data_IF_410427701553
#
_entry.id   IF_410427701553
#
_cell.length_a   1.000
_cell.length_b   1.000
_cell.length_c   1.000
_cell.angle_alpha   90.00
_cell.angle_beta   90.00
_cell.angle_gamma   90.00
#
_symmetry.space_group_name_H-M   'P 1'
#
loop_
_entity.id
_entity.type
_entity.pdbx_description
1 polymer ?
#
# COMPACT_ATOMS: atom_id res chain seq x y z
N UNK A 1 -3.65 -1.43 -22.72
CA UNK A 1 -2.76 -0.49 -23.57
C UNK A 1 -3.16 0.83 -23.87
N UNK A 2 -4.14 0.71 -25.22
CA UNK A 2 -5.00 1.76 -25.15
C UNK A 2 -5.70 2.93 -24.61
N UNK A 3 -6.37 2.63 -23.29
CA UNK A 3 -6.51 3.14 -22.14
C UNK A 3 -5.43 4.40 -21.50
N UNK A 4 -4.64 3.49 -20.99
CA UNK A 4 -3.28 4.11 -20.52
C UNK A 4 -2.40 4.69 -21.23
N UNK A 5 -2.55 4.63 -22.57
CA UNK A 5 -1.62 5.62 -23.26
C UNK A 5 -2.45 7.08 -23.61
N UNK A 6 -3.94 6.86 -23.34
CA UNK A 6 -4.52 8.02 -23.68
C UNK A 6 -4.53 8.83 -22.35
N UNK A 7 -4.19 8.03 -20.99
CA UNK A 7 -4.51 8.68 -19.62
C UNK A 7 -3.22 9.34 -19.48
N UNK A 8 -2.42 8.70 -19.67
CA UNK A 8 -0.73 9.27 -19.29
C UNK A 8 0.20 9.56 -20.26
N UNK A 9 -0.44 9.59 -21.64
CA UNK A 9 0.35 10.10 -22.94
C UNK A 9 1.49 9.33 -22.94
N UNK A 10 2.05 9.48 -24.62
CA UNK A 10 2.56 8.22 -25.26
C UNK A 10 4.16 8.41 -24.67
N UNK A 11 4.70 9.65 -24.35
CA UNK A 11 5.85 10.10 -23.09
C UNK A 11 6.20 9.14 -22.06
N UNK A 12 5.02 9.61 -21.27
CA UNK A 12 4.52 8.76 -20.21
C UNK A 12 4.87 7.58 -20.25
N UNK A 13 4.01 6.56 -21.11
CA UNK A 13 3.94 4.97 -21.33
C UNK A 13 5.25 4.62 -21.78
N UNK A 14 6.15 5.03 -22.77
CA UNK A 14 7.36 4.87 -22.94
C UNK A 14 8.66 4.90 -22.03
N UNK A 15 8.52 6.07 -21.42
CA UNK A 15 9.48 6.54 -20.27
C UNK A 15 9.58 5.30 -19.41
N UNK A 16 7.79 5.10 -18.81
CA UNK A 16 7.68 3.96 -17.99
C UNK A 16 8.15 2.88 -18.47
N UNK A 17 8.18 2.16 -19.35
CA UNK A 17 8.43 0.99 -20.37
C UNK A 17 9.70 0.88 -20.12
N UNK A 18 10.38 1.81 -20.14
CA UNK A 18 12.28 1.85 -19.82
C UNK A 18 12.76 1.77 -18.57
N UNK A 19 11.99 2.08 -17.49
CA UNK A 19 12.18 1.77 -16.31
C UNK A 19 11.55 0.20 -15.96
N UNK A 20 10.93 -1.08 -16.21
CA UNK A 20 10.80 -2.37 -15.97
C UNK A 20 12.24 -2.90 -15.72
N UNK A 21 12.84 -2.62 -16.96
CA UNK A 21 13.85 -3.49 -16.13
C UNK A 21 15.28 -3.55 -15.08
N UNK A 22 14.48 -2.19 -14.61
CA UNK A 22 15.74 -1.57 -13.29
C UNK A 22 14.71 -1.80 -12.60
N UNK A 23 13.42 -2.10 -12.68
CA UNK A 23 12.40 -2.35 -11.30
C UNK A 23 12.27 -3.71 -11.26
N UNK A 24 11.93 -4.37 -12.20
CA UNK A 24 11.58 -5.78 -12.10
C UNK A 24 12.65 -6.31 -13.03
N UNK A 25 13.19 -8.05 -12.31
CA UNK A 25 14.37 -8.77 -12.61
C UNK A 25 13.71 -10.34 -13.39
N UNK A 26 14.39 -10.40 -14.55
CA UNK A 26 13.51 -11.46 -15.15
C UNK A 26 12.79 -12.31 -14.09
N UNK A 27 13.76 -12.63 -13.36
CA UNK A 27 13.46 -13.44 -11.64
C UNK A 27 13.09 -12.67 -10.89
N UNK A 28 11.99 -13.09 -9.99
CA UNK A 28 11.18 -12.38 -8.50
C UNK A 28 12.89 -12.04 -7.88
N UNK A 29 14.19 -12.53 -7.85
CA UNK A 29 14.84 -12.42 -7.22
C UNK A 29 15.28 -10.76 -6.55
N UNK A 30 14.80 -10.34 -7.43
CA UNK A 30 15.22 -8.57 -6.71
C UNK A 30 13.99 -8.32 -6.57
N UNK A 31 12.90 -8.49 -6.97
CA UNK A 31 11.67 -8.03 -5.18
C UNK A 31 11.61 -8.68 -4.72
N UNK A 32 12.14 -9.82 -4.30
CA UNK A 32 12.43 -10.52 -3.00
C UNK A 32 13.29 -9.93 -1.95
N UNK A 33 14.41 -9.60 -2.60
CA UNK A 33 16.08 -8.99 -1.91
C UNK A 33 15.09 -7.98 -1.48
N UNK A 34 14.54 -6.80 -2.23
CA UNK A 34 14.04 -5.67 -1.60
C UNK A 34 12.83 -6.06 -0.54
N UNK A 35 11.98 -6.89 -0.97
CA UNK A 35 11.18 -7.36 0.47
C UNK A 35 11.92 -7.76 1.59
N UNK A 36 13.03 -8.65 1.37
CA UNK A 36 13.62 -8.94 2.65
C UNK A 36 13.99 -7.48 3.07
N UNK A 37 15.04 -6.96 2.48
CA UNK A 37 15.34 -5.50 3.22
C UNK A 37 14.19 -4.60 3.81
N UNK A 38 13.27 -4.76 3.23
CA UNK A 38 12.31 -3.80 3.99
C UNK A 38 11.51 -5.21 5.10
N UNK A 39 11.78 -6.10 5.57
CA UNK A 39 11.06 -7.06 6.57
C UNK A 39 12.40 -6.73 7.44
N UNK A 40 13.92 -6.47 7.06
CA UNK A 40 14.72 -6.50 7.97
C UNK A 40 15.11 -5.16 8.66
N UNK A 41 14.29 -4.07 8.12
CA UNK A 41 14.67 -3.01 8.09
C UNK A 41 13.55 -2.71 9.33
N UNK A 42 12.32 -3.24 9.17
CA UNK A 42 11.21 -2.94 9.94
C UNK A 42 11.45 -3.21 11.44
N UNK A 43 12.11 -4.78 11.24
CA UNK A 43 12.53 -5.83 12.15
C UNK A 43 13.51 -5.41 13.50
N UNK A 44 14.27 -4.56 12.79
CA UNK A 44 15.37 -3.39 14.03
C UNK A 44 14.38 -2.79 14.94
N UNK A 45 13.27 -2.62 14.84
CA UNK A 45 12.09 -2.22 15.81
C UNK A 45 11.19 -2.30 16.20
N UNK A 46 11.68 -3.97 16.44
CA UNK A 46 10.52 -4.96 16.69
C UNK A 46 8.81 -4.67 16.12
N UNK A 47 9.26 -4.59 14.43
CA UNK A 47 7.79 -4.15 13.90
C UNK A 47 7.61 -4.93 12.63
N UNK A 48 6.99 -5.10 11.99
CA UNK A 48 6.87 -5.79 10.38
C UNK A 48 5.91 -4.30 9.05
N UNK A 49 6.38 -5.28 8.04
CA UNK A 49 5.88 -3.98 7.16
C UNK A 49 4.35 -4.91 6.81
N UNK A 50 3.11 -4.47 6.39
CA UNK A 50 2.16 -5.02 5.99
C UNK A 50 1.99 -5.36 4.26
N UNK A 51 2.35 -6.30 3.59
CA UNK A 51 2.73 -6.37 2.36
C UNK A 51 1.22 -6.92 1.80
N UNK A 52 0.23 -6.15 0.86
CA UNK A 52 -0.54 -6.77 0.31
C UNK A 52 -0.04 -7.45 -1.00
N UNK A 53 -0.90 -8.58 -1.58
CA UNK A 53 -0.14 -9.09 -2.39
C UNK A 53 -1.23 -9.58 -3.17
N UNK A 54 -0.82 -10.01 -4.73
CA UNK A 54 -1.64 -10.35 -5.87
C UNK A 54 -1.60 -11.72 -5.60
N UNK A 55 -2.34 -12.22 -5.57
CA UNK A 55 -2.94 -13.99 -5.27
C UNK A 55 -2.20 -14.85 -6.07
N UNK A 56 -2.10 -14.11 -7.67
CA UNK A 56 -1.65 -14.68 -8.86
C UNK A 56 -0.53 -14.66 -8.56
N UNK A 57 0.33 -13.68 -8.26
CA UNK A 57 1.88 -13.80 -8.10
C UNK A 57 1.98 -14.80 -7.13
N UNK A 58 1.53 -15.28 -5.95
CA UNK A 58 2.10 -16.27 -5.16
C UNK A 58 1.60 -17.58 -5.91
N UNK A 59 0.72 -17.71 -6.39
CA UNK A 59 0.48 -19.20 -7.32
C UNK A 59 1.56 -19.32 -7.93
N UNK A 60 1.92 -18.04 -8.98
CA UNK A 60 3.02 -18.22 -10.13
C UNK A 60 4.88 -18.49 -9.30
N UNK A 61 4.79 -18.03 -8.44
CA UNK A 61 5.56 -17.83 -7.08
C UNK A 61 5.97 -17.95 -6.00
N UNK A 62 5.50 -19.63 -5.30
CA UNK A 62 5.12 -19.85 -4.10
C UNK A 62 6.44 -19.89 -3.44
N UNK A 63 7.24 -20.12 -3.53
CA UNK A 63 8.96 -19.36 -2.71
C UNK A 63 8.94 -18.91 -1.91
N UNK A 64 7.99 -17.05 -3.03
CA UNK A 64 8.64 -16.24 -2.43
C UNK A 64 7.76 -16.08 -1.03
N UNK A 65 7.12 -16.85 -0.10
CA UNK A 65 6.26 -17.28 0.83
C UNK A 65 7.45 -16.98 2.03
N UNK A 66 8.21 -17.97 1.55
CA UNK A 66 9.49 -18.21 2.50
C UNK A 66 10.61 -16.65 3.29
N UNK A 67 9.92 -15.85 1.99
CA UNK A 67 11.16 -14.92 2.43
C UNK A 67 10.24 -13.53 2.86
N UNK A 68 9.21 -13.50 2.72
CA UNK A 68 7.90 -12.62 2.89
C UNK A 68 7.06 -13.56 4.63
N UNK A 69 7.31 -14.61 5.03
CA UNK A 69 6.60 -15.11 6.34
C UNK A 69 6.69 -14.18 7.54
N UNK A 70 7.67 -13.12 7.53
CA UNK A 70 8.30 -12.57 8.97
C UNK A 70 7.19 -10.80 8.73
N UNK A 71 6.27 -11.21 7.20
CA UNK A 71 5.35 -9.94 7.04
C UNK A 71 4.09 -10.02 7.78
N UNK A 72 3.12 -8.78 7.78
CA UNK A 72 1.92 -9.24 7.54
C UNK A 72 1.20 -9.07 6.26
N UNK A 73 0.87 -10.07 6.20
CA UNK A 73 0.56 -9.92 4.91
C UNK A 73 -1.31 -9.73 4.19
N UNK A 74 -1.81 -9.31 3.36
CA UNK A 74 -2.65 -9.19 2.88
C UNK A 74 -3.19 -9.13 1.55
N UNK A 75 -4.75 -9.50 1.44
CA UNK A 75 -4.90 -10.06 -0.38
C UNK A 75 -5.27 -8.82 -1.10
N UNK A 76 -4.45 -8.68 -2.23
CA UNK A 76 -4.34 -7.78 -3.55
C UNK A 76 -5.01 -8.08 -4.52
N UNK A 77 -6.07 -8.78 -4.28
CA UNK A 77 -6.93 -9.42 -5.89
C UNK A 77 -6.38 -10.51 -6.19
N UNK A 78 -6.86 -11.17 -6.84
CA UNK A 78 -6.18 -12.33 -7.53
C UNK A 78 -5.82 -12.07 -8.95
N UNK A 79 -6.32 -11.01 -9.93
CA UNK A 79 -5.91 -10.51 -10.94
C UNK A 79 -5.28 -8.79 -10.19
N UNK A 80 -4.32 -8.07 -10.83
CA UNK A 80 -4.19 -6.15 -10.36
C UNK A 80 -4.96 -5.95 -11.90
N UNK A 81 -6.41 -6.08 -11.24
CA UNK A 81 -7.69 -5.02 -11.78
C UNK A 81 -7.72 -4.28 -11.19
N UNK A 82 -8.40 -3.09 -11.41
CA UNK A 82 -9.97 -1.99 -10.66
C UNK A 82 -10.53 -2.70 -10.66
N UNK A 83 -11.30 -2.74 -9.00
CA UNK A 83 -13.00 -3.71 -8.63
C UNK A 83 -14.06 -2.84 -8.59
N UNK A 84 -13.41 -0.96 -9.00
CA UNK A 84 -14.53 -0.49 -9.13
C UNK A 84 -15.40 -0.68 -10.54
N UNK A 85 -14.26 -0.77 -11.65
CA UNK A 85 -14.32 -0.99 -13.20
C UNK A 85 -15.04 -2.27 -13.47
N UNK A 86 -15.22 -3.42 -12.42
CA UNK A 86 -15.70 -5.01 -12.62
C UNK A 86 -17.25 -4.94 -12.20
N UNK A 87 -18.00 -5.64 -13.05
CA UNK A 87 -19.52 -6.25 -12.82
C UNK A 87 -19.43 -7.01 -11.39
N UNK A 88 -20.25 -6.71 -10.85
CA UNK A 88 -20.73 -7.47 -9.41
C UNK A 88 -20.25 -9.22 -9.50
N UNK A 89 -20.17 -9.96 -10.29
CA UNK A 89 -19.67 -11.58 -10.07
C UNK A 89 -18.44 -11.59 -10.78
N UNK A 90 -18.18 -10.56 -11.12
CA UNK A 90 -16.48 -10.75 -11.57
C UNK A 90 -15.39 -10.20 -10.60
N UNK A 91 -15.87 -8.98 -9.94
CA UNK A 91 -15.67 -8.77 -8.59
C UNK A 91 -15.07 -10.29 -7.52
N UNK A 92 -16.77 -10.89 -7.62
CA UNK A 92 -16.69 -11.85 -6.48
C UNK A 92 -15.96 -12.90 -7.08
N UNK A 93 -16.08 -13.51 -8.32
CA UNK A 93 -15.10 -14.76 -8.69
C UNK A 93 -13.78 -14.11 -8.72
N UNK A 94 -13.16 -12.85 -8.83
CA UNK A 94 -11.53 -12.68 -8.42
C UNK A 94 -11.35 -12.82 -6.65
N UNK A 95 -12.28 -12.07 -5.66
CA UNK A 95 -11.76 -12.07 -4.30
C UNK A 95 -11.90 -13.76 -4.08
N UNK A 96 -12.66 -14.26 -4.74
CA UNK A 96 -12.75 -15.96 -4.53
C UNK A 96 -11.75 -16.56 -4.23
N UNK A 97 -11.04 -15.67 -5.71
CA UNK A 97 -10.07 -17.09 -6.00
C UNK A 97 -8.88 -16.40 -5.65
N UNK A 98 -8.68 -15.42 -4.88
CA UNK A 98 -7.90 -15.16 -4.78
C UNK A 98 -7.86 -15.65 -2.59
N UNK A 99 -9.04 -15.64 -2.36
CA UNK A 99 -8.70 -16.36 -1.34
C UNK A 99 -8.97 -17.92 -1.33
N UNK A 100 -9.14 -18.55 -2.10
CA UNK A 100 -8.73 -19.57 -2.30
C UNK A 100 -7.16 -20.05 -2.42
N UNK A 101 -6.45 -19.45 -3.19
CA UNK A 101 -4.83 -19.24 -3.39
C UNK A 101 -4.42 -18.94 -1.87
N UNK A 102 -4.99 -18.05 -1.33
CA UNK A 102 -4.54 -17.79 0.59
C UNK A 102 -4.97 -19.43 1.72
N UNK A 103 -6.07 -19.24 1.24
CA UNK A 103 -6.36 -20.74 1.98
C UNK A 103 -5.48 -22.43 1.88
N UNK A 104 -5.45 -22.18 0.67
CA UNK A 104 -4.25 -23.41 0.12
C UNK A 104 -2.88 -23.51 0.28
N UNK A 105 -2.13 -22.39 0.57
CA UNK A 105 -0.87 -21.99 1.15
C UNK A 105 -1.00 -21.86 2.37
N UNK A 106 -2.20 -21.90 3.73
CA UNK A 106 -2.48 -21.94 4.90
C UNK A 106 -2.15 -20.43 5.29
N UNK A 107 -2.20 -19.29 4.54
CA UNK A 107 -2.53 -17.81 4.75
C UNK A 107 -3.65 -17.39 5.15
N UNK A 108 -3.71 -16.69 6.52
CA UNK A 108 -5.07 -15.97 7.36
C UNK A 108 -5.72 -14.61 6.38
N UNK A 109 -6.64 -14.76 6.02
CA UNK A 109 -7.76 -13.93 5.70
C UNK A 109 -7.75 -12.86 6.70
N UNK A 110 -6.88 -11.72 6.76
CA UNK A 110 -6.92 -10.71 7.76
C UNK A 110 -7.24 -9.36 6.81
N UNK A 111 -6.52 -9.24 5.87
CA UNK A 111 -6.62 -7.55 5.20
C UNK A 111 -6.89 -7.56 3.80
N UNK A 112 -7.77 -6.54 3.36
CA UNK A 112 -7.72 -6.72 1.88
C UNK A 112 -7.09 -5.12 1.64
N UNK A 113 -6.33 -5.18 0.42
CA UNK A 113 -6.38 -3.55 -0.12
C UNK A 113 -6.53 -4.12 -1.71
N UNK A 114 -7.62 -2.95 -2.62
CA UNK A 114 -7.90 -3.45 -3.97
C UNK A 114 -6.77 -2.69 -4.67
N UNK A 115 -6.67 -3.17 -5.85
CA UNK A 115 -6.14 -2.83 -6.70
C UNK A 115 -5.89 -1.61 -7.27
N UNK A 116 -4.98 -0.95 -7.18
CA UNK A 116 -5.41 0.84 -7.76
C UNK A 116 -5.59 1.53 -6.45
N UNK A 117 -6.19 0.81 -5.28
CA UNK A 117 -6.89 1.52 -4.58
C UNK A 117 -8.19 2.10 -4.91
N UNK A 118 -8.82 1.25 -5.42
CA UNK A 118 -10.39 1.10 -6.27
C UNK A 118 -10.78 0.33 -5.84
N UNK A 119 -11.71 0.96 -4.66
CA UNK A 119 -13.18 -0.11 -3.97
C UNK A 119 -14.08 0.70 -4.22
N UNK A 120 -15.39 0.55 -4.60
CA UNK A 120 -16.79 1.16 -4.09
C UNK A 120 -17.69 -0.16 -3.24
N UNK A 121 -18.71 0.87 -2.79
CA UNK A 121 -19.61 -0.33 -1.88
C UNK A 121 -20.09 -1.88 -2.17
N UNK A 122 -19.89 -2.03 -3.14
CA UNK A 122 -20.12 -3.22 -3.49
C UNK A 122 -18.87 -4.10 -3.29
N UNK A 123 -17.49 -3.70 -3.51
CA UNK A 123 -16.33 -4.01 -2.91
C UNK A 123 -16.23 -5.13 -1.78
N UNK A 124 -16.56 -3.59 -0.83
CA UNK A 124 -16.40 -3.50 0.80
C UNK A 124 -16.97 -4.28 1.60
N UNK A 125 -18.55 -4.72 0.89
CA UNK A 125 -19.65 -5.20 1.51
C UNK A 125 -19.13 -6.89 0.99
N UNK A 126 -18.40 -7.72 -0.09
CA UNK A 126 -17.86 -8.57 -0.39
C UNK A 126 -16.76 -8.95 0.49
N UNK A 127 -15.85 -8.17 0.40
CA UNK A 127 -15.02 -7.96 1.34
C UNK A 127 -15.07 -8.82 2.71
N UNK A 128 -16.20 -7.55 3.77
CA UNK A 128 -16.90 -8.34 4.90
C UNK A 128 -17.35 -9.07 4.74
N UNK A 129 -18.21 -9.93 3.73
CA UNK A 129 -18.71 -10.96 4.11
C UNK A 129 -18.08 -12.21 3.81
N UNK A 130 -16.07 -12.22 3.76
CA UNK A 130 -15.69 -13.15 3.48
C UNK A 130 -14.73 -13.27 4.79
N UNK A 131 -15.00 -12.22 6.00
CA UNK A 131 -14.67 -12.07 7.38
C UNK A 131 -13.51 -11.23 7.38
N UNK A 132 -13.12 -10.83 6.62
CA UNK A 132 -11.86 -9.63 6.29
C UNK A 132 -12.09 -8.80 7.66
N UNK A 133 -10.67 -8.25 8.37
CA UNK A 133 -10.54 -7.12 9.58
C UNK A 133 -10.11 -5.92 8.90
N UNK A 134 -9.80 -6.11 8.17
CA UNK A 134 -9.78 -4.43 7.81
C UNK A 134 -9.37 -4.33 6.19
N UNK A 135 -10.13 -2.97 5.91
CA UNK A 135 -9.53 -3.04 4.55
C UNK A 135 -8.91 -1.64 3.84
N UNK A 136 -8.04 -1.55 3.08
CA UNK A 136 -6.74 -0.35 2.87
C UNK A 136 -7.20 0.27 1.47
N UNK A 137 -8.26 0.43 1.02
CA UNK A 137 -8.41 1.01 0.02
C UNK A 137 -8.77 2.09 -0.76
N UNK A 138 -9.14 2.88 0.37
CA UNK A 138 -9.14 4.26 0.35
C UNK A 138 -7.95 5.12 0.98
N UNK A 139 -7.93 6.21 0.74
CA UNK A 139 -6.61 7.26 0.45
C UNK A 139 -7.02 8.43 1.18
N UNK A 140 -6.48 8.46 1.97
CA UNK A 140 -5.67 10.22 2.95
C UNK A 140 -5.11 11.34 2.36
N UNK A 141 -5.41 12.40 2.31
CA UNK A 141 -4.05 13.45 2.28
C UNK A 141 -3.87 13.72 3.17
N UNK A 142 -2.36 13.74 3.11
CA UNK A 142 -1.79 13.35 4.51
C UNK A 142 -0.53 14.76 4.51
N UNK A 143 -0.03 15.91 3.28
CA UNK A 143 0.66 16.36 3.36
C UNK A 143 -0.05 18.39 3.80
N UNK A 144 0.75 18.51 4.92
CA UNK A 144 0.13 20.13 5.25
C UNK A 144 -0.10 21.30 4.09
N UNK A 145 -0.49 21.84 4.32
CA UNK A 145 -1.15 23.17 2.97
C UNK A 145 -0.30 24.04 2.72
N UNK A 146 0.44 23.81 3.37
CA UNK A 146 1.99 25.26 2.98
C UNK A 146 2.74 24.21 2.67
N UNK A 147 3.31 22.97 2.88
CA UNK A 147 4.25 22.56 2.20
C UNK A 147 4.50 22.78 0.83
N UNK A 148 5.55 22.72 0.27
CA UNK A 148 6.57 22.99 -0.83
C UNK A 148 5.53 22.41 -2.16
N UNK A 149 5.50 21.56 -1.90
CA UNK A 149 4.89 20.44 -2.87
C UNK A 149 3.48 19.99 -2.87
N UNK A 150 2.68 20.52 -1.75
CA UNK A 150 1.34 20.13 -1.86
C UNK A 150 0.62 20.39 -3.32
N UNK A 151 0.72 21.60 -3.25
CA UNK A 151 0.02 21.93 -4.77
C UNK A 151 0.00 20.44 -6.23
N UNK A 152 1.53 20.45 -6.15
CA UNK A 152 1.80 19.30 -7.21
C UNK A 152 0.95 18.08 -7.35
N UNK A 153 1.33 17.48 -5.82
CA UNK A 153 0.84 16.60 -5.43
C UNK A 153 -0.71 16.16 -5.65
N UNK A 154 -1.91 17.73 -5.14
CA UNK A 154 -3.25 17.56 -5.13
C UNK A 154 -3.52 16.98 -6.66
N UNK A 155 -2.95 17.88 -7.66
CA UNK A 155 -3.21 17.86 -9.02
C UNK A 155 -3.05 16.40 -9.66
N UNK A 156 -1.98 15.81 -9.21
CA UNK A 156 -1.32 14.18 -9.16
C UNK A 156 -2.23 13.55 -9.07
N UNK A 157 -2.60 13.99 -7.37
CA UNK A 157 -3.92 13.00 -6.74
C UNK A 157 -5.10 13.50 -7.96
N UNK A 158 -5.64 14.27 -7.95
CA UNK A 158 -7.10 14.38 -8.64
C UNK A 158 -6.96 13.83 -10.05
N UNK A 159 -5.63 14.05 -11.00
CA UNK A 159 -5.50 13.27 -12.15
C UNK A 159 -5.63 12.03 -11.81
N UNK A 160 -5.33 10.89 -11.10
CA UNK A 160 -4.97 9.77 -10.55
C UNK A 160 -6.08 8.86 -9.99
N UNK A 161 -6.47 9.78 -8.96
CA UNK A 161 -7.84 9.01 -8.41
C UNK A 161 -9.12 9.80 -8.55
N UNK A 162 -9.12 11.10 -9.67
CA UNK A 162 -10.43 11.67 -9.47
C UNK A 162 -10.39 13.01 -8.11
N UNK A 163 -11.17 13.54 -8.54
CA UNK A 163 -11.45 15.26 -7.35
C UNK A 163 -12.30 14.61 -5.84
N UNK A 164 -12.64 13.63 -5.80
CA UNK A 164 -13.54 13.33 -4.59
C UNK A 164 -13.17 12.04 -3.69
N UNK A 165 -11.86 11.18 -4.22
CA UNK A 165 -11.22 10.31 -3.52
C UNK A 165 -10.49 10.38 -2.55
N UNK A 166 -10.40 11.52 -1.72
CA UNK A 166 -9.84 12.24 -0.35
C UNK A 166 -11.05 11.63 0.38
N UNK A 167 -11.15 10.25 0.98
CA UNK A 167 -12.20 10.42 2.54
C UNK A 167 -11.00 11.08 3.63
N UNK A 168 -11.72 11.74 4.03
CA UNK A 168 -10.90 11.83 5.47
C UNK A 168 -12.33 11.22 6.77
N UNK A 169 -11.20 10.15 6.83
CA UNK A 169 -11.34 9.42 8.36
C UNK A 169 -12.31 7.90 7.95
N UNK A 170 -11.29 6.80 8.74
CA UNK A 170 -11.79 5.83 9.02
C UNK A 170 -13.12 5.50 9.48
N UNK A 171 -13.91 5.32 8.19
CA UNK A 171 -15.23 5.12 8.20
C UNK A 171 -15.38 3.63 8.87
N UNK A 172 -15.99 3.38 9.88
CA UNK A 172 -15.54 2.46 10.83
C UNK A 172 -17.05 1.66 10.44
N UNK A 173 -16.88 0.46 9.48
CA UNK A 173 -18.33 -0.37 9.53
C UNK A 173 -17.90 -1.34 10.59
N UNK A 174 -19.07 -1.94 11.24
CA UNK A 174 -18.67 -2.95 12.74
C UNK A 174 -18.63 -4.17 12.50
N UNK A 175 -17.89 -4.10 11.59
CA UNK A 175 -16.69 -5.53 11.21
C UNK A 175 -15.78 -5.72 10.64
N UNK A 176 -15.92 -3.79 9.82
CA UNK A 176 -14.48 -3.70 9.22
C UNK A 176 -13.80 -2.51 9.24
N UNK A 177 -12.52 -2.65 9.57
CA UNK A 177 -11.67 -1.74 9.64
C UNK A 177 -11.25 -0.98 8.30
N UNK A 178 -11.85 0.37 8.05
CA UNK A 178 -11.01 1.07 6.77
C UNK A 178 -9.67 1.88 7.53
N UNK A 179 -8.65 1.08 6.41
CA UNK A 179 -7.05 2.03 6.96
C UNK A 179 -6.95 2.71 6.00
N UNK A 180 -7.23 4.33 5.67
CA UNK A 180 -6.61 4.48 4.32
C UNK A 180 -5.36 4.91 4.17
N UNK A 181 -5.16 4.42 3.29
CA UNK A 181 -3.17 4.99 2.86
C UNK A 181 -3.38 6.73 2.52
N UNK A 182 -2.01 6.77 3.14
CA UNK A 182 -1.73 8.13 3.43
C UNK A 182 -0.84 8.64 2.22
N UNK A 183 -1.49 9.61 1.55
CA UNK A 183 -0.77 10.28 0.16
C UNK A 183 0.00 11.83 0.56
N UNK A 184 1.13 11.89 -0.55
CA UNK A 184 1.17 10.77 -1.53
C UNK A 184 1.70 9.86 -1.11
N UNK A 185 1.71 8.96 -1.74
CA UNK A 185 2.94 7.44 -2.12
C UNK A 185 3.88 7.44 -2.42
N UNK A 186 4.74 6.69 -2.67
CA UNK A 186 6.51 6.02 -3.53
C UNK A 186 5.75 6.56 -4.98
N UNK A 187 4.22 6.38 -5.40
CA UNK A 187 4.34 6.30 -7.13
C UNK A 187 4.29 8.07 -7.61
N UNK A 188 3.50 8.69 -6.30
CA UNK A 188 3.29 10.12 -7.05
C UNK A 188 4.51 10.50 -6.54
N UNK A 189 5.47 10.38 -5.57
CA UNK A 189 6.53 11.13 -5.06
C UNK A 189 7.69 11.05 -6.42
N UNK A 190 8.37 9.76 -6.83
CA UNK A 190 9.12 9.19 -7.02
C UNK A 190 8.68 9.15 -9.04
N UNK A 191 7.78 8.78 -8.99
CA UNK A 191 7.51 8.99 -10.51
C UNK A 191 6.73 10.20 -11.36
N UNK A 192 5.77 10.84 -10.32
CA UNK A 192 5.03 12.06 -9.89
C UNK A 192 6.17 13.47 -10.26
N UNK A 193 6.73 13.36 -9.24
CA UNK A 193 7.14 14.48 -8.85
C UNK A 193 8.99 14.11 -8.82
N UNK A 194 8.88 13.39 -9.74
CA UNK A 194 10.96 13.16 -9.75
C UNK A 194 11.93 13.08 -8.85
N UNK A 195 11.03 13.11 -7.65
CA UNK A 195 12.24 13.19 -5.97
C UNK A 195 12.52 11.68 -6.07
N UNK A 196 14.12 11.73 -6.45
CA UNK A 196 15.16 10.66 -6.07
C UNK A 196 16.28 10.33 -5.49
N UNK A 197 16.24 11.68 -4.82
CA UNK A 197 17.17 11.73 -3.67
C UNK A 197 16.59 11.74 -2.26
N UNK A 198 17.46 11.06 -1.20
CA UNK A 198 16.90 10.85 0.26
C UNK A 198 16.63 11.94 0.85
N UNK A 199 17.01 13.52 0.19
CA UNK A 199 16.57 14.19 1.02
C UNK A 199 15.33 14.90 0.74
N UNK A 200 14.75 14.97 -0.82
CA UNK A 200 13.67 15.52 -1.11
C UNK A 200 12.32 14.41 -0.96
N UNK A 201 13.06 13.22 -0.61
CA UNK A 201 11.75 12.02 0.29
C UNK A 201 11.74 12.28 1.43
N UNK A 202 12.75 11.97 2.06
CA UNK A 202 12.93 12.79 3.56
C UNK A 202 11.85 13.60 4.15
N UNK A 203 12.26 15.12 3.32
CA UNK A 203 11.30 16.19 3.82
C UNK A 203 9.74 16.00 3.11
N UNK A 204 9.33 15.32 2.36
CA UNK A 204 8.24 14.93 2.10
C UNK A 204 7.46 14.13 3.43
N UNK A 205 8.31 12.75 3.52
CA UNK A 205 8.04 11.93 4.85
C UNK A 205 7.49 12.26 6.02
N UNK A 206 8.72 13.60 6.21
CA UNK A 206 9.14 14.15 7.88
C UNK A 206 7.40 15.17 7.78
N UNK A 207 7.22 15.91 6.88
CA UNK A 207 5.89 16.02 6.76
C UNK A 207 4.63 15.66 7.18
N UNK A 208 4.63 14.43 6.13
CA UNK A 208 3.99 13.41 6.67
C UNK A 208 3.75 13.30 8.14
N UNK A 209 4.80 13.04 8.31
CA UNK A 209 5.01 12.42 10.06
C UNK A 209 4.65 13.97 10.85
N UNK A 210 4.76 14.67 10.87
CA UNK A 210 4.23 15.92 11.61
C UNK A 210 2.91 16.28 11.87
N UNK A 211 2.41 15.80 10.28
CA UNK A 211 0.72 16.10 10.55
C UNK A 211 0.39 15.02 11.18
N UNK A 212 0.54 13.44 11.04
CA UNK A 212 0.09 12.69 11.81
C UNK A 212 0.57 12.65 13.67
N UNK A 213 1.59 13.59 14.05
CA UNK A 213 1.91 13.71 15.14
C UNK A 213 1.01 14.19 16.22
N UNK A 214 0.88 15.64 14.89
CA UNK A 214 -0.11 16.80 15.30
C UNK A 214 -1.64 16.65 15.92
N UNK A 215 -1.97 15.60 14.73
CA UNK A 215 -3.24 14.94 15.17
C UNK A 215 -3.37 13.80 15.72
N UNK A 216 -2.40 13.20 16.28
CA UNK A 216 -2.92 11.78 16.74
C UNK A 216 -2.89 10.38 15.51
N UNK A 217 -2.99 10.86 14.66
CA UNK A 217 -3.21 9.98 13.44
C UNK A 217 -2.16 8.82 13.23
N UNK A 218 -2.82 7.74 12.09
CA UNK A 218 -2.45 6.75 11.57
C UNK A 218 -1.66 7.02 10.22
N UNK A 219 -0.15 7.26 10.28
CA UNK A 219 0.24 7.53 8.82
C UNK A 219 0.44 5.85 8.41
N UNK A 220 0.34 5.55 7.06
CA UNK A 220 0.23 4.65 6.57
C UNK A 220 0.45 4.97 5.46
N UNK A 221 1.88 4.56 5.12
CA UNK A 221 2.66 4.77 4.14
C UNK A 221 2.61 3.36 2.89
N UNK A 222 2.85 3.56 1.54
CA UNK A 222 2.19 2.82 0.86
C UNK A 222 4.24 2.56 -0.03
N UNK A 223 4.89 1.93 0.03
CA UNK A 223 6.13 1.83 -0.78
C UNK A 223 6.18 0.71 -1.61
N UNK A 224 5.84 0.20 -2.79
CA UNK A 224 6.16 -0.31 -3.70
C UNK A 224 7.42 -1.19 -3.59
N UNK A 225 7.67 -2.55 -3.69
CA UNK A 225 8.62 -2.92 -3.51
C UNK A 225 9.93 -2.86 -4.80
N UNK A 226 9.56 -2.51 -6.45
CA UNK A 226 10.34 -2.34 -7.30
C UNK A 226 11.05 -0.61 -6.86
N UNK A 227 10.36 0.23 -5.97
CA UNK A 227 10.79 1.38 -5.90
C UNK A 227 11.49 1.71 -4.77
N UNK A 228 11.17 0.50 -3.81
CA UNK A 228 11.90 0.30 -2.41
C UNK A 228 13.73 0.94 -2.28
N UNK A 229 14.52 0.36 -3.30
CA UNK A 229 15.67 1.32 -3.53
C UNK A 229 16.03 2.61 -3.84
N UNK A 230 14.84 3.26 -3.62
CA UNK A 230 14.95 5.01 -3.60
C UNK A 230 14.56 5.36 -2.31
N UNK A 231 13.73 4.86 -1.68
CA UNK A 231 13.07 5.20 -0.79
C UNK A 231 13.32 4.82 0.48
N UNK A 232 14.57 3.47 0.91
CA UNK A 232 14.77 3.07 1.84
C UNK A 232 15.66 4.04 2.67
N UNK A 233 16.75 4.76 2.15
CA UNK A 233 17.49 5.53 3.14
C UNK A 233 16.37 6.75 3.73
N UNK A 234 15.28 7.11 2.77
CA UNK A 234 14.52 8.17 3.72
C UNK A 234 13.91 7.51 4.63
N UNK A 235 13.24 5.88 4.51
CA UNK A 235 12.59 5.56 5.51
C UNK A 235 12.71 4.75 6.25
N UNK A 236 14.18 4.83 6.48
CA UNK A 236 14.80 4.51 7.81
C UNK A 236 15.31 5.90 8.70
N UNK A 237 15.39 7.56 8.33
CA UNK A 237 14.97 8.46 8.79
C UNK A 237 13.75 8.69 9.37
N UNK A 238 12.76 8.20 8.58
CA UNK A 238 12.03 8.05 9.15
C UNK A 238 10.96 7.56 10.41
N UNK A 239 11.76 6.37 10.16
CA UNK A 239 11.12 5.11 11.23
C UNK A 239 11.60 5.85 12.75
N UNK A 240 13.69 6.21 12.72
CA UNK A 240 13.92 6.51 13.35
C UNK A 240 13.34 8.01 14.26
N UNK A 241 13.18 8.52 12.98
CA UNK A 241 12.64 9.71 13.92
C UNK A 241 11.11 9.95 14.51
N UNK A 242 10.12 9.09 13.88
CA UNK A 242 8.90 8.58 14.24
C UNK A 242 8.50 7.88 15.83
N UNK A 243 9.85 6.79 15.65
CA UNK A 243 10.12 5.93 17.01
C UNK A 243 9.89 7.07 17.95
N UNK A 244 11.38 7.83 18.13
CA UNK A 244 11.89 8.91 18.80
C UNK A 244 10.61 9.84 19.55
N UNK A 245 9.59 10.12 18.72
CA UNK A 245 8.69 11.49 18.56
C UNK A 245 7.59 10.28 19.43
N UNK A 246 7.77 9.20 20.12
CA UNK A 246 6.86 8.78 20.44
C UNK A 246 5.53 8.14 19.38
N UNK A 247 6.36 7.62 18.25
CA UNK A 247 4.87 6.49 17.05
C UNK A 247 4.98 5.21 17.56
N UNK A 248 4.02 4.53 17.29
CA UNK A 248 3.71 3.27 17.05
C UNK A 248 3.84 2.84 15.82
N UNK A 249 5.22 2.27 16.00
CA UNK A 249 5.57 1.26 14.49
C UNK A 249 4.83 0.02 14.58
N UNK A 250 4.08 -0.21 13.79
CA UNK A 250 2.88 -1.39 13.33
C UNK A 250 2.55 -2.35 11.90
N UNK A 251 2.45 -3.02 12.10
CA UNK A 251 1.41 -3.77 10.75
C UNK A 251 0.21 -3.23 10.72
N UNK A 252 -0.50 -3.03 9.33
CA UNK A 252 -1.95 -2.65 9.58
C UNK A 252 -2.92 -3.64 10.82
N UNK A 253 -2.13 -5.30 10.17
CA UNK A 253 -3.02 -6.68 11.47
C UNK A 253 -3.05 -6.14 12.93
N UNK A 254 -2.45 -5.32 13.44
CA UNK A 254 -2.32 -5.43 14.83
C UNK A 254 -2.78 -3.93 15.14
N UNK A 255 -2.77 -2.53 14.38
CA UNK A 255 -3.57 -1.46 14.27
C UNK A 255 -5.00 -1.91 14.30
N UNK A 256 -6.03 -2.68 13.58
CA UNK A 256 -6.82 -3.20 13.50
C UNK A 256 -7.56 -3.43 14.58
N UNK A 257 -6.84 -4.80 14.81
CA UNK A 257 -6.74 -5.42 15.78
C UNK A 257 -7.11 -4.32 17.47
N UNK A 258 -5.95 -3.71 17.27
CA UNK A 258 -6.46 -2.38 18.80
C UNK A 258 -7.61 -1.04 18.48
N UNK A 259 -7.95 -0.85 16.87
CA UNK A 259 -8.85 0.19 16.92
C UNK A 259 -10.30 -0.86 17.08
N UNK A 260 -10.22 -2.37 17.04
CA UNK A 260 -11.81 -2.96 17.12
C UNK A 260 -11.67 -3.29 18.52
N UNK A 261 -10.63 -3.37 19.53
CA UNK A 261 -10.40 -3.63 21.21
C UNK A 261 -10.87 -2.25 21.59
N UNK A 262 -11.03 -0.92 21.03
CA UNK A 262 -10.78 0.23 21.76
C UNK A 262 -11.90 1.01 21.31
N UNK A 263 -13.13 0.65 21.12
CA UNK A 263 -14.38 1.07 20.64
C UNK A 263 -14.43 2.06 21.60
N UNK A 264 -14.80 3.77 21.33
CA UNK A 264 -15.60 4.81 22.40
C UNK A 264 -14.93 5.81 22.06
N UNK A 265 -13.51 6.08 21.01
CA UNK A 265 -13.09 7.19 20.65
C UNK A 265 -12.18 7.81 21.69
N UNK A 266 -11.19 7.05 22.38
CA UNK A 266 -10.25 7.51 23.13
C UNK A 266 -9.40 7.19 21.78
N UNK A 267 -8.51 8.15 21.28
CA UNK A 267 -7.72 8.16 20.03
C UNK A 267 -6.18 8.01 20.42
N UNK A 268 -6.28 7.54 21.79
CA UNK A 268 -5.03 6.98 22.61
C UNK A 268 -4.03 5.37 21.41
N UNK A 269 -3.12 5.12 20.76
CA UNK A 269 -2.51 4.40 20.60
C UNK A 269 -1.98 3.36 21.87
N UNK A 270 -1.75 2.25 21.81
CA UNK A 270 -1.27 1.12 22.88
C UNK A 270 -0.07 2.42 23.50
N UNK A 271 0.15 1.82 25.10
CA UNK A 271 1.20 2.24 25.84
C UNK A 271 1.48 3.73 26.07
N UNK A 272 0.16 4.70 25.35
CA UNK A 272 0.23 6.27 25.11
C UNK A 272 1.01 6.88 23.98
N UNK A 273 1.46 6.02 22.90
CA UNK A 273 2.10 6.97 22.05
C UNK A 273 0.97 7.80 20.65
N UNK A 274 1.71 8.48 20.38
CA UNK A 274 1.44 9.76 19.96
C UNK A 274 0.37 9.64 18.83
N UNK A 275 1.45 8.72 17.67
CA UNK A 275 0.27 8.32 16.64
C UNK A 275 0.95 7.15 15.78
N UNK A 276 0.36 6.16 14.83
CA UNK A 276 1.16 5.28 14.55
C UNK A 276 1.50 5.57 13.21
N UNK A 277 2.30 4.52 12.92
CA UNK A 277 2.87 4.32 11.16
C UNK A 277 3.06 3.33 11.09
N UNK A 278 2.51 3.03 9.83
CA UNK A 278 2.72 1.71 9.24
C UNK A 278 3.55 1.59 7.93
N UNK A 279 4.02 0.98 7.76
CA UNK A 279 4.43 0.90 6.29
C UNK A 279 4.51 -0.30 5.43
N UNK A 280 3.74 -0.33 4.21
CA UNK A 280 2.71 -1.46 3.24
C UNK A 280 3.62 -0.84 2.16
N UNK A 281 3.46 -2.67 1.16
CA UNK A 281 4.10 -2.36 -0.13
C UNK A 281 3.71 -3.31 -0.60
N UNK A 282 3.22 -2.88 -1.85
CA UNK A 282 2.19 -3.24 -2.21
C UNK A 282 2.80 -4.62 -3.75
N UNK A 283 2.73 -5.88 -3.80
CA UNK A 283 3.26 -7.13 -4.24
C UNK A 283 2.67 -7.09 -6.05
N UNK A 284 2.50 -6.26 -6.61
CA UNK A 284 1.92 -6.56 -7.55
C UNK A 284 2.60 -7.77 -9.07
N UNK A 285 3.58 -7.55 -9.18
CA UNK A 285 4.60 -8.35 -10.30
C UNK A 285 5.95 -8.58 -9.02
N UNK A 286 6.08 -9.65 -9.30
CA UNK A 286 7.73 -9.94 -9.33
C UNK A 286 8.89 -9.99 -10.20
N UNK A 287 8.25 -9.74 -11.25
CA UNK A 287 9.12 -10.04 -12.33
C UNK A 287 8.15 -9.41 -13.44
N UNK A 288 9.67 -9.14 -14.91
CA UNK A 288 9.27 -8.85 -15.50
C UNK A 288 7.55 -9.56 -16.43
N UNK A 289 8.19 -10.86 -16.60
CA UNK A 289 7.06 -11.62 -16.87
C UNK A 289 5.99 -11.62 -15.96
N UNK A 290 5.26 -11.41 -15.16
CA UNK A 290 4.28 -10.86 -14.39
C UNK A 290 4.10 -9.75 -14.68
N UNK A 291 4.54 -9.13 -14.84
CA UNK A 291 4.26 -7.04 -15.37
C UNK A 291 3.33 -7.73 -16.83
N UNK A 292 4.23 -8.80 -17.64
CA UNK A 292 3.90 -8.66 -18.66
C UNK A 292 2.15 -9.08 -18.96
N UNK A 293 2.57 -10.56 -18.03
CA UNK A 293 1.19 -11.05 -17.77
C UNK A 293 -0.27 -10.51 -17.48
N UNK A 294 0.05 -9.02 -16.54
CA UNK A 294 -0.79 -8.40 -15.64
C UNK A 294 -1.51 -7.44 -17.05
N UNK A 295 -0.27 -7.12 -17.85
CA UNK A 295 -0.86 -6.36 -18.81
C UNK A 295 -1.80 -6.79 -20.17
N UNK A 296 -1.02 -7.90 -20.22
CA UNK A 296 -1.53 -8.94 -21.74
C UNK A 296 -2.62 -10.16 -21.39
N UNK A 297 -2.52 -9.98 -20.25
CA UNK A 297 -3.67 -11.63 -19.68
C UNK A 297 -4.97 -11.10 -19.26
N UNK A 298 -5.54 -10.94 -20.35
CA UNK A 298 -7.06 -10.52 -19.98
C UNK A 298 -7.71 -11.91 -20.83
#
# INVERSE_FOLDING_TARGET
>A
MTIEILRKGFGGTVYRASLLPVRYGISPDRIVSRLVRMIAMMARWDSRPTIPITASVLERHPEILRSVRDADLAVHGYRHISYEDLPFDEKRSDLDAACTVFSNLGLLLRGFRAPYLRADRETLDLVRSRGFLFDSSSTQFALPGGHPITRAVRLLIASRYGTDSVVPSVAMHPTLVEMPVSLPDDEILVDGLGLRNTTGLWHAFEAMMEMAFSTGSHLILQVHPERFHICEAALELLIEKAVDAGGWLTPLSEASDWIVRSPGGSRRWPDGHSFALSITGDLDAASIGDFASRIWGK
#
